data_IF_002023830348
#
_entry.id   IF_002023830348
#
_cell.length_a   1.000
_cell.length_b   1.000
_cell.length_c   1.000
_cell.angle_alpha   90.00
_cell.angle_beta   90.00
_cell.angle_gamma   90.00
#
_symmetry.space_group_name_H-M   'P 1'
#
loop_
_entity.id
_entity.type
_entity.pdbx_description
1 polymer ?
#
# COMPACT_ATOMS: atom_id res chain seq x y z
N UNK A 1 10.15 26.51 15.84
CA UNK A 1 9.91 26.27 14.56
C UNK A 1 8.72 26.29 13.98
N UNK A 2 7.66 26.98 13.20
CA UNK A 2 6.58 26.63 12.46
C UNK A 2 7.51 25.78 10.88
N UNK A 3 6.62 24.61 10.52
CA UNK A 3 7.09 23.71 9.16
C UNK A 3 6.42 24.13 8.34
N UNK A 4 5.20 25.01 8.39
CA UNK A 4 4.88 25.37 7.07
C UNK A 4 5.78 26.25 5.88
N UNK A 5 7.07 27.22 6.69
CA UNK A 5 7.89 27.38 5.94
C UNK A 5 9.19 27.55 5.43
N UNK A 6 9.77 26.27 6.13
CA UNK A 6 11.06 25.79 6.02
C UNK A 6 11.20 25.61 4.29
N UNK A 7 11.56 26.42 3.48
CA UNK A 7 12.01 25.70 2.33
C UNK A 7 13.09 24.73 2.17
N UNK A 8 13.04 24.06 1.68
CA UNK A 8 13.76 22.87 1.21
C UNK A 8 15.16 22.89 0.76
N UNK A 9 15.24 24.15 0.14
CA UNK A 9 16.42 24.86 -0.07
C UNK A 9 17.31 25.56 0.38
N UNK A 10 16.66 26.08 1.86
CA UNK A 10 17.46 26.60 2.81
C UNK A 10 17.71 25.46 3.60
N UNK A 11 17.22 23.86 3.63
CA UNK A 11 17.60 23.27 4.42
C UNK A 11 18.63 22.74 3.72
N UNK A 12 18.68 22.80 2.57
CA UNK A 12 19.82 21.99 1.67
C UNK A 12 20.98 23.03 2.06
N UNK A 13 21.22 24.32 1.98
CA UNK A 13 21.79 25.53 1.62
C UNK A 13 22.95 25.69 3.37
N UNK A 14 21.80 25.17 4.55
CA UNK A 14 22.04 24.91 5.88
C UNK A 14 23.09 23.67 5.66
N UNK A 15 22.77 22.62 5.30
CA UNK A 15 23.05 21.40 5.06
C UNK A 15 24.33 21.53 4.58
N UNK A 16 24.72 22.36 3.62
CA UNK A 16 26.43 22.28 3.06
C UNK A 16 27.28 23.32 3.82
N UNK A 17 26.77 24.06 4.73
CA UNK A 17 27.57 24.32 6.01
C UNK A 17 28.12 23.84 7.03
N UNK A 18 27.53 22.81 7.53
CA UNK A 18 27.72 21.87 8.43
C UNK A 18 29.00 21.43 8.56
N UNK A 19 29.91 21.84 9.23
CA UNK A 19 31.19 21.82 9.82
C UNK A 19 30.63 19.98 10.25
N UNK A 20 31.89 18.97 9.30
CA UNK A 20 31.43 17.38 9.56
C UNK A 20 32.08 17.15 10.65
N UNK A 21 31.30 16.78 11.96
CA UNK A 21 31.77 16.58 13.24
C UNK A 21 32.03 15.23 12.73
N UNK A 22 33.31 14.69 12.55
CA UNK A 22 33.87 13.62 12.49
C UNK A 22 33.87 12.04 13.42
N UNK A 23 32.88 12.24 14.18
CA UNK A 23 32.76 11.23 15.72
C UNK A 23 31.74 10.48 15.11
N UNK A 24 32.47 8.93 14.75
CA UNK A 24 31.59 7.42 14.61
C UNK A 24 31.14 7.28 14.06
N UNK A 25 31.63 6.85 12.54
CA UNK A 25 30.95 6.16 11.69
C UNK A 25 32.89 5.18 11.87
N UNK A 26 32.99 3.86 12.40
CA UNK A 26 34.81 3.50 12.37
C UNK A 26 34.24 2.22 11.34
N UNK A 27 34.99 2.52 10.12
CA UNK A 27 34.71 1.94 9.18
C UNK A 27 36.25 0.80 9.61
N UNK A 28 36.75 -0.53 9.32
CA UNK A 28 38.09 -1.31 9.81
C UNK A 28 38.90 -0.92 8.93
N UNK A 29 39.09 0.15 8.00
CA UNK A 29 40.34 -0.07 7.19
C UNK A 29 41.11 1.34 7.30
N UNK A 30 41.80 1.33 8.33
CA UNK A 30 43.05 2.45 8.59
C UNK A 30 44.67 1.74 7.97
N UNK A 31 44.81 2.40 6.90
CA UNK A 31 46.33 2.04 6.40
C UNK A 31 46.65 3.45 6.38
N UNK A 32 47.67 4.03 7.38
CA UNK A 32 48.11 5.55 7.42
C UNK A 32 48.40 6.17 6.23
N UNK A 33 48.45 7.21 5.74
CA UNK A 33 48.53 8.25 4.50
C UNK A 33 47.43 9.18 4.93
N UNK A 34 48.68 10.82 5.12
CA UNK A 34 48.12 11.90 5.12
C UNK A 34 47.92 12.73 3.47
N UNK A 35 46.68 12.14 3.30
CA UNK A 35 45.75 12.89 2.24
C UNK A 35 45.15 13.82 2.53
N UNK A 36 44.57 14.53 2.22
CA UNK A 36 43.35 15.55 2.38
C UNK A 36 42.40 14.93 1.69
N UNK A 37 41.35 13.72 1.96
CA UNK A 37 40.72 13.10 1.86
C UNK A 37 39.42 14.02 0.59
N UNK A 38 39.44 13.32 -0.56
CA UNK A 38 38.42 14.13 -1.49
C UNK A 38 37.35 14.23 -0.62
N UNK A 39 36.29 15.61 -0.96
CA UNK A 39 35.56 15.73 -0.37
C UNK A 39 34.39 14.55 -0.88
N UNK A 40 33.79 14.05 0.18
CA UNK A 40 32.81 12.69 -0.14
C UNK A 40 32.03 12.96 -1.07
N UNK A 41 31.63 12.04 -1.58
CA UNK A 41 31.00 12.48 -3.40
C UNK A 41 29.37 13.02 -2.74
N UNK A 42 28.87 13.66 -3.74
CA UNK A 42 27.84 14.41 -3.59
C UNK A 42 26.84 13.71 -3.33
N UNK A 43 26.38 12.13 -3.36
CA UNK A 43 25.26 11.44 -2.66
C UNK A 43 25.47 11.43 -1.76
N UNK A 44 26.84 11.04 -0.88
CA UNK A 44 27.18 10.66 0.90
C UNK A 44 26.66 12.05 1.45
N UNK A 45 26.96 12.92 0.82
CA UNK A 45 26.30 14.33 1.31
C UNK A 45 24.91 14.87 0.91
N UNK A 46 24.16 14.17 0.20
CA UNK A 46 22.90 14.46 -0.31
C UNK A 46 22.07 12.98 1.09
N UNK A 47 22.37 12.00 1.19
CA UNK A 47 22.30 11.04 2.20
C UNK A 47 22.62 11.61 3.71
N UNK A 48 23.48 12.18 3.98
CA UNK A 48 23.63 12.64 5.03
C UNK A 48 22.81 13.91 5.43
N UNK A 49 22.77 14.57 4.45
CA UNK A 49 21.47 16.15 4.88
C UNK A 49 20.08 15.18 5.18
N UNK A 50 19.56 14.08 4.65
CA UNK A 50 18.43 13.77 4.42
C UNK A 50 18.91 13.25 5.61
N UNK A 51 19.67 12.45 6.07
CA UNK A 51 19.12 12.06 7.68
C UNK A 51 19.54 12.66 8.77
N UNK A 52 19.44 14.43 8.72
CA UNK A 52 19.45 15.40 9.55
C UNK A 52 17.77 15.82 9.68
N UNK A 53 17.14 14.93 8.32
CA UNK A 53 15.37 15.37 8.59
C UNK A 53 14.58 14.68 9.21
N UNK A 54 13.75 15.28 9.86
CA UNK A 54 12.82 14.16 10.45
C UNK A 54 12.43 12.87 9.93
N UNK A 55 11.70 12.18 10.36
CA UNK A 55 11.49 10.87 9.49
C UNK A 55 10.30 11.30 8.32
N UNK A 56 9.06 11.83 9.36
CA UNK A 56 8.15 12.13 8.47
C UNK A 56 7.92 12.96 7.30
N UNK A 57 8.79 13.85 7.87
CA UNK A 57 9.23 15.52 6.58
C UNK A 57 10.01 14.75 5.71
N UNK A 58 11.33 13.64 5.69
CA UNK A 58 11.84 13.31 5.41
C UNK A 58 11.18 12.18 4.20
N UNK A 59 9.99 11.52 4.65
CA UNK A 59 8.97 10.75 3.71
C UNK A 59 8.68 11.77 2.30
N UNK A 60 8.26 13.01 3.34
CA UNK A 60 7.48 13.95 2.20
C UNK A 60 8.47 14.92 1.19
N UNK A 61 9.81 14.88 1.46
CA UNK A 61 10.79 15.22 0.82
C UNK A 61 10.76 14.56 -0.62
N UNK A 62 10.99 13.34 -0.09
CA UNK A 62 11.59 12.40 -1.28
C UNK A 62 10.28 11.65 -2.37
N UNK A 63 9.37 11.91 -1.46
CA UNK A 63 8.21 11.79 -2.42
C UNK A 63 7.82 12.60 -3.73
N UNK A 64 8.20 14.02 -2.79
CA UNK A 64 8.34 15.12 -4.40
C UNK A 64 9.23 14.99 -4.96
N UNK A 65 10.83 14.63 -4.93
CA UNK A 65 11.82 14.73 -5.71
C UNK A 65 11.39 13.26 -6.69
N UNK A 66 10.62 12.35 -6.00
CA UNK A 66 10.52 11.15 -7.02
C UNK A 66 9.67 12.18 -8.40
N UNK A 67 8.61 13.04 -7.89
CA UNK A 67 7.35 13.25 -8.27
C UNK A 67 7.92 14.29 -9.45
N UNK A 68 8.94 14.95 -9.10
CA UNK A 68 9.76 15.77 -9.90
C UNK A 68 10.61 15.42 -10.98
N UNK A 69 10.79 13.83 -10.41
CA UNK A 69 12.09 13.51 -11.12
C UNK A 69 11.75 13.42 -12.52
N UNK A 70 12.88 13.84 -13.79
CA UNK A 70 12.97 14.47 -14.76
C UNK A 70 12.67 13.25 -15.78
N UNK A 71 13.42 11.75 -15.31
CA UNK A 71 13.17 10.67 -16.31
C UNK A 71 11.72 10.02 -16.46
N UNK A 72 10.43 9.90 -16.96
CA UNK A 72 9.62 9.20 -16.89
C UNK A 72 9.56 7.74 -16.40
N UNK A 73 10.16 6.87 -17.09
CA UNK A 73 10.39 5.43 -16.91
C UNK A 73 10.96 5.39 -14.97
N UNK A 74 12.08 5.86 -14.97
CA UNK A 74 12.48 5.97 -13.34
C UNK A 74 11.68 6.14 -12.15
N UNK A 75 10.64 7.58 -12.80
CA UNK A 75 9.70 8.23 -12.01
C UNK A 75 8.18 6.89 -12.28
N UNK A 76 7.97 6.05 -13.03
CA UNK A 76 7.04 5.38 -13.35
C UNK A 76 7.48 3.94 -12.55
N UNK A 77 8.46 3.59 -12.93
CA UNK A 77 9.09 2.20 -12.06
C UNK A 77 9.21 2.53 -10.43
N UNK A 78 9.00 3.00 -10.08
CA UNK A 78 9.16 3.79 -8.20
C UNK A 78 7.37 3.95 -8.27
N UNK A 79 6.59 4.85 -8.94
CA UNK A 79 5.10 4.40 -8.46
C UNK A 79 4.53 3.37 -8.72
N UNK A 80 4.96 2.73 -9.70
CA UNK A 80 4.46 1.18 -10.06
C UNK A 80 4.46 0.46 -8.64
N UNK A 81 5.46 0.10 -8.20
CA UNK A 81 5.62 -0.44 -7.57
C UNK A 81 5.16 -0.08 -6.11
N UNK A 82 4.53 0.75 -5.97
CA UNK A 82 3.45 0.89 -4.81
C UNK A 82 2.22 0.42 -5.20
N UNK A 83 1.72 0.19 -6.59
CA UNK A 83 0.70 -0.21 -6.62
C UNK A 83 0.54 -1.58 -7.60
N UNK A 84 1.74 -2.13 -7.29
CA UNK A 84 1.58 -3.52 -8.45
C UNK A 84 0.80 -4.56 -7.15
N UNK A 85 1.65 -4.26 -6.20
CA UNK A 85 1.56 -5.29 -5.18
C UNK A 85 0.09 -5.56 -4.48
N UNK A 86 -0.05 -4.06 -4.26
CA UNK A 86 -1.64 -3.72 -3.63
C UNK A 86 -2.71 -4.69 -4.63
N UNK A 87 -2.46 -4.12 -6.01
CA UNK A 87 -3.56 -4.47 -7.26
C UNK A 87 -3.19 -6.28 -6.96
N UNK A 88 -2.39 -6.67 -7.12
CA UNK A 88 -2.21 -8.20 -6.98
C UNK A 88 -3.40 -8.75 -5.65
N UNK A 89 -2.49 -8.28 -4.24
CA UNK A 89 -3.01 -8.68 -3.34
C UNK A 89 -4.54 -8.57 -3.44
N UNK A 90 -4.94 -7.64 -3.87
CA UNK A 90 -6.55 -6.85 -3.51
C UNK A 90 -7.07 -8.17 -4.70
N UNK A 91 -6.43 -8.09 -6.00
CA UNK A 91 -7.19 -9.49 -6.84
C UNK A 91 -7.20 -10.49 -6.32
N UNK A 92 -5.98 -11.27 -6.37
CA UNK A 92 -6.24 -12.31 -5.46
C UNK A 92 -6.85 -12.49 -4.25
N UNK A 93 -7.13 -11.82 -3.31
CA UNK A 93 -7.80 -11.53 -2.44
C UNK A 93 -9.66 -11.94 -2.25
N UNK A 94 -9.61 -10.86 -3.54
CA UNK A 94 -11.28 -10.69 -3.79
C UNK A 94 -11.37 -12.19 -4.83
N UNK A 95 -10.53 -12.89 -5.52
CA UNK A 95 -10.51 -14.27 -5.95
C UNK A 95 -10.93 -15.53 -4.90
N UNK A 96 -10.49 -15.26 -3.63
CA UNK A 96 -10.71 -16.33 -2.37
C UNK A 96 -11.63 -16.32 -2.00
N UNK A 97 -11.92 -15.12 -1.41
CA UNK A 97 -13.32 -14.69 -0.78
C UNK A 97 -14.16 -14.68 -1.76
N UNK A 98 -14.64 -14.73 -2.94
CA UNK A 98 -15.22 -15.02 -3.45
C UNK A 98 -15.55 -16.33 -3.95
N UNK A 99 -14.70 -17.04 -3.75
CA UNK A 99 -14.98 -18.73 -3.86
C UNK A 99 -14.96 -19.42 -2.60
N UNK A 100 -14.79 -18.76 -1.64
CA UNK A 100 -15.30 -19.08 -0.21
C UNK A 100 -16.84 -18.79 0.34
N UNK A 101 -17.20 -17.34 0.07
CA UNK A 101 -18.43 -17.13 0.17
C UNK A 101 -19.43 -17.98 -0.39
N UNK A 102 -19.28 -18.14 -2.32
CA UNK A 102 -19.95 -19.18 -3.18
C UNK A 102 -19.77 -20.50 -2.54
N UNK A 103 -18.79 -21.53 -1.70
CA UNK A 103 -19.34 -22.61 -1.24
C UNK A 103 -20.42 -22.42 -0.34
N UNK A 104 -19.92 -21.50 0.73
CA UNK A 104 -21.23 -21.20 2.31
C UNK A 104 -22.11 -20.58 1.43
N UNK A 105 -22.81 -20.12 0.63
CA UNK A 105 -23.83 -19.31 -0.02
C UNK A 105 -24.53 -20.22 -0.68
N UNK A 106 -24.18 -20.52 -1.73
CA UNK A 106 -24.72 -21.40 -3.10
C UNK A 106 -24.56 -22.88 -3.01
N UNK A 107 -23.48 -23.30 -2.46
CA UNK A 107 -23.30 -25.03 -1.97
C UNK A 107 -23.12 -25.51 -3.69
N UNK A 108 -22.27 -24.74 -4.40
CA UNK A 108 -21.97 -24.89 -5.55
C UNK A 108 -20.31 -24.27 -6.39
N UNK A 109 -19.13 -25.16 -5.65
CA UNK A 109 -18.18 -24.79 -6.26
C UNK A 109 -17.90 -24.82 -7.37
N UNK A 110 -18.58 -25.20 -8.27
CA UNK A 110 -18.10 -25.22 -10.05
C UNK A 110 -18.87 -24.11 -10.42
N UNK A 111 -19.32 -23.31 -9.80
CA UNK A 111 -20.32 -21.90 -10.08
C UNK A 111 -18.56 -20.83 -10.15
N UNK A 112 -18.62 -20.74 -12.33
CA UNK A 112 -18.08 -19.51 -12.76
C UNK A 112 -17.80 -17.96 -11.71
N UNK A 113 -16.49 -17.60 -11.61
CA UNK A 113 -16.43 -16.20 -10.82
C UNK A 113 -17.24 -15.44 -10.95
N UNK A 114 -17.82 -14.41 -12.13
CA UNK A 114 -18.53 -13.59 -12.46
C UNK A 114 -20.39 -14.47 -12.28
N UNK A 115 -20.57 -15.61 -12.55
CA UNK A 115 -22.08 -16.25 -11.92
C UNK A 115 -21.73 -15.96 -10.26
N UNK A 116 -21.12 -16.50 -9.68
CA UNK A 116 -20.99 -16.59 -8.36
C UNK A 116 -21.25 -15.18 -7.86
N UNK A 117 -20.09 -13.77 -8.41
CA UNK A 117 -20.25 -12.99 -7.98
C UNK A 117 -21.62 -11.98 -8.22
N UNK A 118 -22.63 -12.55 -8.97
CA UNK A 118 -23.78 -11.88 -9.37
C UNK A 118 -25.26 -12.48 -8.12
N UNK A 119 -24.62 -13.78 -8.20
CA UNK A 119 -26.15 -14.62 -7.09
C UNK A 119 -25.58 -14.52 -6.09
N UNK A 120 -24.39 -13.94 -5.31
CA UNK A 120 -24.32 -14.05 -4.14
C UNK A 120 -24.98 -12.91 -3.49
N UNK A 121 -25.70 -13.12 -2.18
CA UNK A 121 -26.35 -11.88 -1.61
C UNK A 121 -25.63 -11.00 -0.45
N UNK A 122 -24.16 -11.56 -0.57
CA UNK A 122 -23.21 -11.05 0.48
C UNK A 122 -22.29 -9.83 0.04
N UNK A 123 -22.71 -8.88 0.66
CA UNK A 123 -20.95 -7.74 -0.06
C UNK A 123 -19.65 -8.01 0.81
N UNK A 124 -19.21 -9.14 1.19
CA UNK A 124 -18.13 -9.55 1.54
C UNK A 124 -16.95 -9.80 1.10
N UNK A 125 -16.96 -9.79 -0.56
CA UNK A 125 -16.44 -9.88 -1.42
C UNK A 125 -15.43 -8.31 -1.59
N UNK A 126 -16.19 -7.66 -1.96
CA UNK A 126 -16.15 -6.21 -2.09
C UNK A 126 -15.37 -5.54 -0.64
N UNK A 127 -16.15 -5.72 0.62
CA UNK A 127 -15.43 -5.29 1.88
C UNK A 127 -13.86 -5.67 1.89
N UNK A 128 -13.72 -7.24 1.58
CA UNK A 128 -12.27 -7.59 1.52
C UNK A 128 -11.09 -6.84 0.52
N UNK A 129 -12.21 -6.36 -0.65
CA UNK A 129 -11.23 -6.32 -1.77
C UNK A 129 -10.75 -4.91 -1.06
N UNK A 130 -11.48 -3.80 -0.48
CA UNK A 130 -11.02 -2.43 -0.28
C UNK A 130 -10.37 -2.60 1.02
N UNK A 131 -10.56 -3.30 1.92
CA UNK A 131 -10.01 -3.52 3.38
C UNK A 131 -8.39 -4.10 2.70
N UNK A 132 -8.42 -4.86 1.81
CA UNK A 132 -6.83 -6.30 2.00
C UNK A 132 -6.36 -4.76 0.90
N UNK A 133 -6.55 -4.41 -0.03
CA UNK A 133 -6.13 -3.11 -0.73
C UNK A 133 -6.09 -1.47 0.10
N UNK A 134 -6.17 -1.23 1.15
CA UNK A 134 -6.13 -0.45 1.87
C UNK A 134 -4.90 -0.92 2.64
N UNK A 135 -5.01 -1.94 2.99
CA UNK A 135 -4.04 -2.21 4.51
C UNK A 135 -2.37 -2.80 3.19
N UNK A 136 -2.73 -3.50 2.64
CA UNK A 136 -1.54 -3.97 1.91
C UNK A 136 -0.84 -2.43 0.68
N UNK A 137 -1.79 -1.82 0.51
CA UNK A 137 -0.77 -0.23 -0.09
C UNK A 137 -0.09 0.06 1.41
N UNK A 138 -0.62 0.37 2.17
CA UNK A 138 -0.02 1.03 3.77
C UNK A 138 1.10 0.33 4.41
N UNK A 139 1.36 -1.01 4.06
CA UNK A 139 2.43 -2.19 4.62
C UNK A 139 3.51 -1.94 3.19
N UNK A 140 3.18 -2.27 2.04
CA UNK A 140 4.31 -1.83 1.09
C UNK A 140 4.82 -0.85 1.37
N UNK A 141 3.96 0.43 1.52
CA UNK A 141 4.40 2.06 1.87
C UNK A 141 5.80 1.82 2.98
N UNK A 142 5.38 1.21 3.92
CA UNK A 142 5.98 1.56 5.29
C UNK A 142 6.88 0.33 5.42
N UNK A 143 6.86 -0.84 4.75
CA UNK A 143 8.13 -1.74 4.83
C UNK A 143 8.97 -2.41 3.78
N UNK A 144 8.43 -1.44 2.48
CA UNK A 144 8.93 -1.79 0.99
C UNK A 144 9.61 -0.29 0.90
N UNK A 145 9.17 0.08 0.54
CA UNK A 145 9.69 1.50 -0.34
C UNK A 145 9.77 2.33 0.15
N UNK A 146 9.51 3.02 1.55
CA UNK A 146 10.20 3.53 2.49
C UNK A 146 11.58 3.36 2.86
N UNK A 147 11.62 2.11 3.82
CA UNK A 147 13.11 1.85 4.22
C UNK A 147 14.10 1.14 2.54
N UNK A 148 13.69 1.34 1.63
CA UNK A 148 14.49 0.64 0.47
C UNK A 148 14.80 2.48 -0.21
N UNK A 149 14.38 3.00 -0.21
CA UNK A 149 14.33 4.00 -0.77
C UNK A 149 15.09 5.10 0.04
N UNK A 150 15.11 5.70 1.50
CA UNK A 150 15.18 6.49 2.15
C UNK A 150 17.01 5.73 3.08
N UNK A 151 16.95 4.84 3.17
CA UNK A 151 17.81 4.16 3.80
C UNK A 151 19.01 3.36 2.85
N UNK A 152 20.29 4.13 2.28
CA UNK A 152 21.32 3.62 1.81
C UNK A 152 21.84 2.30 2.08
N UNK A 153 21.69 1.27 1.73
CA UNK A 153 23.29 -0.07 2.07
C UNK A 153 22.22 -0.65 3.05
N UNK A 154 21.35 -0.04 4.01
CA UNK A 154 20.44 -1.08 5.16
C UNK A 154 19.62 -2.54 4.15
N UNK A 155 19.35 -2.21 3.49
CA UNK A 155 18.17 -3.42 2.85
C UNK A 155 19.24 -4.53 1.84
N UNK A 156 19.49 -5.35 1.69
CA UNK A 156 19.90 -6.53 0.33
C UNK A 156 19.07 -6.71 -0.73
N UNK A 157 18.77 -6.54 -1.59
CA UNK A 157 17.86 -7.19 -2.36
C UNK A 157 17.21 -8.49 -1.99
N UNK A 158 18.00 -9.41 -1.31
CA UNK A 158 17.30 -10.47 -1.02
C UNK A 158 16.35 -10.36 -0.02
N UNK A 159 16.91 -9.31 1.23
CA UNK A 159 15.85 -9.48 2.52
C UNK A 159 14.53 -8.25 1.48
N UNK A 160 14.77 -7.41 0.69
CA UNK A 160 13.57 -6.66 0.37
C UNK A 160 12.89 -7.47 -0.81
N UNK A 161 13.31 -8.70 -1.01
CA UNK A 161 12.52 -9.88 -2.02
C UNK A 161 11.81 -10.45 -0.57
N UNK A 162 12.44 -11.23 -0.10
CA UNK A 162 11.95 -11.83 1.29
C UNK A 162 10.59 -11.16 2.27
N UNK A 163 10.85 -10.18 1.90
CA UNK A 163 9.51 -9.04 2.47
C UNK A 163 8.56 -8.87 1.65
N UNK A 164 9.00 -8.51 0.45
CA UNK A 164 7.89 -8.35 -0.50
C UNK A 164 7.45 -10.15 -1.07
N UNK A 165 7.35 -10.73 -0.87
CA UNK A 165 7.08 -11.85 -0.96
C UNK A 165 5.86 -12.35 0.53
N UNK A 166 6.12 -12.49 1.73
CA UNK A 166 6.23 -12.37 2.62
C UNK A 166 4.68 -11.56 2.82
N UNK A 167 4.65 -10.28 2.55
CA UNK A 167 3.72 -9.11 2.62
C UNK A 167 2.34 -9.72 1.12
N UNK A 168 2.78 -9.95 -0.01
CA UNK A 168 2.07 -10.65 -0.77
C UNK A 168 1.28 -11.84 -0.37
N UNK A 169 1.99 -12.61 0.14
CA UNK A 169 1.76 -14.11 0.24
C UNK A 169 0.39 -14.06 2.00
N UNK A 170 1.20 -13.24 2.78
CA UNK A 170 0.33 -12.64 3.79
C UNK A 170 -1.04 -11.84 3.76
N UNK A 171 -0.61 -10.45 2.36
CA UNK A 171 -1.87 -9.98 2.68
C UNK A 171 -3.26 -11.12 1.69
N UNK A 172 -2.01 -11.36 0.57
CA UNK A 172 -3.36 -11.68 -0.74
C UNK A 172 -3.59 -13.15 -0.54
N UNK A 173 -2.92 -13.39 0.57
CA UNK A 173 -3.45 -15.44 0.66
C UNK A 173 -3.94 -15.77 2.30
N UNK A 174 -3.08 -15.68 2.87
CA UNK A 174 -3.48 -16.11 4.02
C UNK A 174 -4.59 -15.44 5.21
N UNK A 175 -4.01 -14.05 4.81
CA UNK A 175 -5.75 -13.26 5.57
C UNK A 175 -7.08 -13.46 4.91
N UNK A 176 -7.10 -13.41 3.65
CA UNK A 176 -8.40 -13.82 2.95
C UNK A 176 -8.61 -15.32 3.36
N UNK A 177 -8.20 -16.38 3.68
CA UNK A 177 -7.66 -17.78 3.69
C UNK A 177 -8.73 -17.87 5.02
N UNK A 178 -7.98 -17.32 6.16
CA UNK A 178 -8.64 -17.50 7.50
C UNK A 178 -9.34 -16.45 7.90
N UNK A 179 -9.69 -15.31 7.86
CA UNK A 179 -10.64 -14.21 7.60
C UNK A 179 -12.22 -14.39 7.55
N UNK A 180 -11.72 -14.81 5.98
CA UNK A 180 -13.31 -14.95 4.95
C UNK A 180 -13.84 -16.18 5.27
N UNK A 181 -13.56 -17.31 6.18
CA UNK A 181 -14.29 -18.02 6.69
C UNK A 181 -15.49 -18.27 7.52
N UNK A 182 -14.79 -17.49 8.72
CA UNK A 182 -16.05 -17.00 9.74
C UNK A 182 -17.00 -15.88 9.61
N UNK A 183 -16.58 -15.19 8.98
CA UNK A 183 -17.24 -13.62 8.65
C UNK A 183 -18.24 -14.10 7.52
N UNK A 184 -18.04 -15.54 6.34
CA UNK A 184 -19.06 -15.94 5.57
C UNK A 184 -20.00 -16.83 6.45
N UNK A 185 -19.38 -17.58 7.19
CA UNK A 185 -20.06 -18.31 7.98
C UNK A 185 -21.38 -17.54 8.79
N UNK A 186 -20.66 -16.25 9.44
CA UNK A 186 -21.42 -15.24 10.52
C UNK A 186 -22.66 -14.82 9.67
N UNK A 187 -22.43 -14.50 8.74
CA UNK A 187 -23.37 -13.75 7.45
C UNK A 187 -23.83 -14.89 7.32
N UNK A 188 -24.07 -16.10 6.99
CA UNK A 188 -24.59 -17.18 6.52
C UNK A 188 -25.60 -17.25 7.94
N UNK A 189 -25.37 -17.12 8.91
CA UNK A 189 -26.10 -17.78 9.95
C UNK A 189 -27.48 -16.56 10.06
N UNK A 190 -26.87 -15.30 9.87
CA UNK A 190 -27.27 -14.15 10.28
C UNK A 190 -28.70 -13.89 9.13
N UNK A 191 -27.87 -14.44 7.92
CA UNK A 191 -29.40 -14.54 6.43
C UNK A 191 -30.41 -15.93 7.29
N UNK A 192 -29.63 -16.91 7.80
CA UNK A 192 -30.82 -17.88 8.09
C UNK A 192 -31.49 -17.36 9.12
N UNK A 193 -31.07 -16.95 9.94
CA UNK A 193 -32.17 -16.02 11.09
C UNK A 193 -33.02 -15.38 10.46
N UNK A 194 -32.58 -14.38 9.96
CA UNK A 194 -34.00 -13.35 8.80
C UNK A 194 -34.94 -14.29 8.24
N UNK A 195 -34.59 -15.20 7.49
CA UNK A 195 -35.27 -16.72 6.78
C UNK A 195 -36.72 -17.01 8.27
N UNK A 196 -35.99 -16.97 9.22
CA UNK A 196 -36.74 -17.35 10.27
C UNK A 196 -36.51 -19.28 10.70
N UNK A 197 -35.33 -19.32 9.85
CA UNK A 197 -34.79 -21.07 10.35
C UNK A 197 -34.28 -21.12 11.53
N UNK A 198 -34.31 -22.22 12.01
CA UNK A 198 -33.77 -22.83 13.09
C UNK A 198 -32.25 -22.50 13.10
N UNK A 199 -31.76 -21.52 14.39
CA UNK A 199 -30.11 -21.37 14.76
C UNK A 199 -29.66 -22.95 14.53
N UNK A 200 -28.51 -22.92 14.18
CA UNK A 200 -27.37 -23.91 14.31
C UNK A 200 -27.11 -23.54 15.55
N UNK A 201 -26.28 -25.05 16.54
CA UNK A 201 -25.58 -24.73 17.65
C UNK A 201 -24.19 -24.15 17.03
N UNK A 202 -23.41 -23.54 17.28
CA UNK A 202 -22.35 -22.52 17.13
C UNK A 202 -21.69 -22.45 18.70
N UNK A 203 -21.06 -23.54 19.33
CA UNK A 203 -20.94 -23.58 20.34
C UNK A 203 -19.01 -23.47 20.63
N UNK A 204 -18.50 -23.91 19.79
CA UNK A 204 -17.17 -24.17 20.52
C UNK A 204 -15.99 -23.57 19.10
N UNK A 205 -14.32 -23.08 19.64
CA UNK A 205 -13.94 -22.56 18.99
C UNK A 205 -13.39 -23.61 17.84
N UNK A 206 -13.31 -24.60 18.01
CA UNK A 206 -12.90 -26.00 17.56
C UNK A 206 -13.91 -26.37 16.46
N UNK A 207 -14.78 -26.00 16.32
CA UNK A 207 -16.09 -26.08 15.31
C UNK A 207 -16.12 -25.16 14.26
N UNK A 208 -15.69 -24.23 14.93
CA UNK A 208 -15.13 -23.21 13.87
C UNK A 208 -14.34 -23.30 13.05
N UNK A 209 -13.10 -23.34 13.83
CA UNK A 209 -11.58 -24.23 13.09
C UNK A 209 -12.12 -25.27 11.93
N UNK A 210 -12.51 -26.06 12.19
CA UNK A 210 -13.17 -26.90 11.96
C UNK A 210 -13.35 -26.63 10.22
N UNK A 211 -14.87 -26.26 10.50
CA UNK A 211 -16.16 -25.54 9.35
C UNK A 211 -14.60 -24.09 8.43
N UNK A 212 -13.69 -23.42 9.15
CA UNK A 212 -12.99 -22.97 8.33
C UNK A 212 -11.99 -23.66 7.64
N UNK A 213 -11.48 -24.64 8.15
CA UNK A 213 -11.01 -25.50 7.01
C UNK A 213 -11.71 -26.26 5.94
N UNK A 214 -13.12 -26.63 5.93
CA UNK A 214 -13.88 -26.95 5.20
C UNK A 214 -13.92 -26.04 4.32
N UNK A 215 -14.18 -25.01 4.05
CA UNK A 215 -14.66 -24.04 3.56
C UNK A 215 -13.45 -23.44 2.48
N UNK A 216 -12.47 -23.53 3.43
CA UNK A 216 -11.19 -23.47 2.23
C UNK A 216 -10.78 -24.14 1.21
N UNK A 217 -11.20 -25.35 1.57
CA UNK A 217 -11.05 -26.67 0.40
C UNK A 217 -11.17 -26.58 -1.08
N UNK A 218 -12.57 -25.55 -1.26
CA UNK A 218 -13.11 -25.06 -2.50
C UNK A 218 -11.73 -24.76 -3.28
N UNK A 219 -10.44 -24.05 -2.60
CA UNK A 219 -9.96 -22.64 -2.82
C UNK A 219 -8.49 -23.83 -2.87
N UNK A 220 -8.27 -24.62 -2.19
CA UNK A 220 -6.72 -25.48 -1.95
C UNK A 220 -5.82 -25.22 -3.47
N UNK A 221 -6.95 -26.28 -4.42
CA UNK A 221 -5.88 -26.68 -6.03
C UNK A 221 -5.61 -25.48 -6.67
N UNK A 222 -6.30 -24.22 -6.50
CA UNK A 222 -6.08 -22.66 -7.18
C UNK A 222 -4.75 -22.11 -6.20
N UNK A 223 -4.75 -22.18 -4.77
CA UNK A 223 -3.72 -21.95 -4.63
C UNK A 223 -2.39 -21.87 -4.62
N UNK A 224 -1.27 -22.90 -5.54
CA UNK A 224 -0.37 -22.92 -5.56
C UNK A 224 -0.33 -21.87 -6.63
N UNK A 225 -1.31 -21.81 -7.77
CA UNK A 225 -1.32 -20.58 -8.93
C UNK A 225 -1.56 -19.10 -8.07
N UNK A 226 -2.28 -18.76 -7.22
CA UNK A 226 -2.12 -17.56 -6.56
C UNK A 226 -1.01 -17.53 -5.90
N UNK A 227 -0.60 -18.27 -5.61
CA UNK A 227 1.05 -17.91 -4.50
C UNK A 227 1.94 -17.64 -5.65
N UNK A 228 1.84 -17.94 -6.66
CA UNK A 228 2.87 -18.27 -8.12
C UNK A 228 2.65 -16.80 -8.58
N UNK A 229 1.64 -16.65 -8.67
CA UNK A 229 0.84 -15.24 -9.29
C UNK A 229 1.58 -14.07 -8.02
N UNK A 230 1.34 -13.97 -6.75
CA UNK A 230 1.78 -13.33 -5.64
C UNK A 230 3.39 -13.43 -5.98
N UNK A 231 4.03 -14.35 -5.60
CA UNK A 231 5.22 -14.30 -5.66
C UNK A 231 5.80 -13.76 -7.24
N UNK A 232 5.32 -13.47 -8.34
CA UNK A 232 5.67 -12.93 -9.38
C UNK A 232 5.73 -11.52 -9.92
N UNK A 233 4.60 -10.89 -8.81
CA UNK A 233 4.14 -9.84 -8.70
C UNK A 233 5.34 -9.11 -7.68
N UNK A 234 5.45 -9.72 -6.75
CA UNK A 234 6.50 -9.23 -5.50
C UNK A 234 8.46 -9.16 -6.22
N UNK A 235 8.48 -10.37 -7.26
CA UNK A 235 9.69 -9.95 -8.01
C UNK A 235 9.69 -8.90 -8.85
N UNK A 236 8.55 -8.52 -9.90
CA UNK A 236 8.22 -7.75 -10.60
C UNK A 236 8.85 -5.94 -9.54
N UNK A 237 8.12 -6.00 -8.67
CA UNK A 237 8.46 -4.80 -8.08
C UNK A 237 9.89 -4.32 -7.37
N UNK A 238 10.29 -6.10 -7.03
CA UNK A 238 11.82 -5.34 -6.28
C UNK A 238 12.96 -5.49 -7.47
N UNK A 239 12.70 -6.19 -8.82
CA UNK A 239 13.17 -5.94 -9.59
C UNK A 239 13.31 -4.48 -10.28
N UNK A 240 12.12 -3.82 -10.56
CA UNK A 240 11.37 -2.48 -10.93
C UNK A 240 12.20 -1.58 -10.15
N UNK A 241 12.03 -1.44 -8.33
CA UNK A 241 12.62 -1.00 -7.30
C UNK A 241 14.53 -1.00 -7.42
N UNK A 242 14.96 -1.73 -7.51
CA UNK A 242 15.84 -1.89 -7.37
C UNK A 242 17.03 -1.48 -8.71
N UNK A 243 15.99 -1.79 -10.22
CA UNK A 243 16.71 -0.73 -11.27
C UNK A 243 16.60 0.71 -11.26
N UNK A 244 15.15 1.06 -10.52
CA UNK A 244 15.09 2.20 -10.43
C UNK A 244 16.23 2.92 -9.39
N UNK A 245 16.19 2.58 -8.54
CA UNK A 245 16.88 3.03 -7.46
C UNK A 245 18.81 2.72 -7.98
N UNK A 246 19.12 1.66 -8.32
CA UNK A 246 20.26 2.07 -9.17
C UNK A 246 20.56 3.29 -10.11
N UNK A 247 19.68 3.15 -10.73
CA UNK A 247 19.31 4.51 -11.96
C UNK A 247 19.54 5.77 -11.44
N UNK A 248 18.88 5.83 -10.47
CA UNK A 248 18.90 7.25 -9.98
C UNK A 248 20.19 7.75 -8.68
N UNK A 249 20.46 6.74 -7.92
CA UNK A 249 21.71 6.62 -7.41
C UNK A 249 23.08 7.06 -8.33
N UNK A 250 23.41 5.99 -9.54
CA UNK A 250 24.19 6.51 -10.56
C UNK A 250 24.01 8.09 -10.95
N UNK A 251 23.04 8.52 -11.39
CA UNK A 251 22.19 10.14 -11.52
C UNK A 251 22.91 10.89 -10.52
N UNK A 252 22.57 10.73 -9.28
CA UNK A 252 22.96 11.62 -8.26
C UNK A 252 24.49 11.68 -8.08
N UNK A 253 25.16 11.25 -8.31
CA UNK A 253 26.81 11.16 -8.28
C UNK A 253 27.66 11.36 -9.49
N UNK A 254 26.42 11.84 -10.38
CA UNK A 254 27.02 12.46 -12.01
C UNK A 254 26.92 13.51 -11.96
N UNK A 255 25.30 14.06 -11.62
CA UNK A 255 24.95 15.75 -11.77
C UNK A 255 24.49 16.56 -10.32
N UNK A 256 25.13 16.68 -9.61
CA UNK A 256 25.15 17.32 -8.34
C UNK A 256 23.96 19.14 -8.47
N UNK A 257 23.83 19.68 -9.89
CA UNK A 257 22.66 20.56 -10.12
C UNK A 257 21.80 20.53 -10.63
N UNK A 258 21.51 19.12 -10.93
CA UNK A 258 20.43 18.08 -11.20
C UNK A 258 19.14 18.25 -9.57
N UNK A 259 20.00 18.15 -8.83
CA UNK A 259 19.49 18.16 -7.83
C UNK A 259 18.74 19.45 -6.96
N UNK A 260 19.70 20.48 -7.01
CA UNK A 260 19.53 22.06 -7.02
C UNK A 260 18.44 21.99 -7.52
N UNK A 261 18.16 21.95 -8.82
CA UNK A 261 16.77 21.98 -9.87
C UNK A 261 15.57 21.08 -9.66
N UNK A 262 16.13 19.40 -8.95
CA UNK A 262 14.99 18.79 -8.54
C UNK A 262 14.18 19.53 -7.58
N UNK A 263 15.26 20.16 -6.15
CA UNK A 263 14.71 20.68 -5.07
C UNK A 263 13.56 21.47 -5.30
N UNK A 264 14.11 22.70 -6.09
CA UNK A 264 13.18 23.85 -6.32
C UNK A 264 12.26 23.58 -7.55
N UNK A 265 12.25 22.91 -8.44
CA UNK A 265 10.97 22.09 -9.11
C UNK A 265 9.88 21.33 -7.92
N UNK A 266 10.64 20.47 -6.97
CA UNK A 266 9.89 19.94 -6.25
C UNK A 266 8.89 20.48 -5.19
N UNK A 267 9.27 22.06 -4.96
CA UNK A 267 8.28 22.92 -4.43
C UNK A 267 6.74 23.57 -5.69
N UNK A 268 7.30 23.93 -6.24
CA UNK A 268 6.66 24.11 -7.71
C UNK A 268 5.88 23.35 -7.63
N UNK A 269 5.74 21.94 -7.89
CA UNK A 269 5.04 20.86 -8.44
C UNK A 269 3.95 20.42 -7.12
N UNK A 270 4.50 20.87 -6.02
CA UNK A 270 3.43 20.74 -4.56
C UNK A 270 2.60 21.81 -4.21
N UNK A 271 2.85 23.01 -4.73
CA UNK A 271 1.98 24.13 -4.69
C UNK A 271 1.37 23.90 -5.72
N UNK A 272 1.38 23.52 -7.37
CA UNK A 272 0.09 23.13 -8.21
C UNK A 272 -0.42 21.79 -7.68
N UNK A 273 0.14 20.56 -7.12
CA UNK A 273 -0.58 19.53 -6.75
C UNK A 273 -1.60 20.05 -5.56
N UNK A 274 -1.18 20.82 -4.63
CA UNK A 274 -2.58 20.99 -3.92
C UNK A 274 -3.68 21.64 -4.36
N UNK A 275 -3.52 22.73 -5.12
CA UNK A 275 -4.56 23.36 -6.01
C UNK A 275 -5.55 22.35 -6.32
N UNK A 276 -4.71 21.42 -7.43
CA UNK A 276 -5.65 20.37 -7.82
C UNK A 276 -6.54 19.53 -7.25
N UNK A 277 -6.09 18.71 -6.02
CA UNK A 277 -6.84 18.03 -4.87
C UNK A 277 -7.38 19.27 -4.61
N UNK A 278 -7.57 20.19 -3.93
CA UNK A 278 -8.12 21.76 -3.42
C UNK A 278 -9.15 21.16 -4.53
N UNK A 279 -9.18 21.61 -5.38
CA UNK A 279 -10.58 21.87 -6.87
C UNK A 279 -11.43 20.76 -6.96
N UNK A 280 -10.48 19.19 -6.94
CA UNK A 280 -11.34 17.73 -7.10
C UNK A 280 -12.36 17.73 -5.75
N UNK A 281 -11.37 18.15 -4.48
CA UNK A 281 -12.28 17.65 -3.17
C UNK A 281 -13.30 19.11 -3.27
N UNK A 282 -13.15 20.46 -3.54
CA UNK A 282 -14.43 21.08 -3.66
C UNK A 282 -15.15 20.90 -4.58
N UNK A 283 -14.79 20.32 -5.89
CA UNK A 283 -16.04 19.52 -6.83
C UNK A 283 -16.94 18.24 -6.25
N UNK A 284 -15.97 17.33 -5.67
CA UNK A 284 -16.51 16.51 -4.46
C UNK A 284 -17.29 16.58 -3.58
N UNK A 285 -17.65 17.74 -2.93
CA UNK A 285 -17.85 18.73 -1.84
C UNK A 285 -19.24 18.87 -2.64
N UNK A 286 -19.02 19.74 -3.77
CA UNK A 286 -20.39 20.62 -4.40
C UNK A 286 -20.93 19.22 -5.04
N UNK A 287 -20.55 18.10 -5.45
CA UNK A 287 -21.19 16.93 -6.07
C UNK A 287 -22.13 16.40 -4.42
N UNK A 288 -21.62 15.98 -3.81
CA UNK A 288 -22.47 15.66 -2.27
C UNK A 288 -23.38 17.23 -1.69
N UNK A 289 -23.22 17.78 -1.79
CA UNK A 289 -24.65 18.85 -1.64
C UNK A 289 -25.25 19.49 -2.75
N UNK A 290 -25.06 18.65 -3.83
CA UNK A 290 -26.15 19.00 -4.98
C UNK A 290 -27.41 18.16 -4.82
N UNK A 291 -28.24 19.10 -4.76
CA UNK A 291 -29.91 18.93 -4.78
C UNK A 291 -30.41 17.39 -4.69
N UNK A 292 -29.74 17.13 -6.29
CA UNK A 292 -29.84 15.53 -6.86
C UNK A 292 -29.29 14.81 -5.73
N UNK A 293 -28.49 14.70 -4.92
CA UNK A 293 -27.78 13.58 -4.38
C UNK A 293 -28.32 14.45 -2.76
N UNK A 294 -28.77 14.60 -2.46
CA UNK A 294 -29.60 15.08 -1.34
C UNK A 294 -30.84 14.73 -1.54
N UNK A 295 -31.52 14.80 -2.44
CA UNK A 295 -32.86 14.10 -2.58
C UNK A 295 -32.70 12.77 -3.01
N UNK A 296 -31.69 12.25 -3.51
CA UNK A 296 -31.39 10.35 -3.51
C UNK A 296 -31.27 10.16 -2.17
N UNK A 297 -30.58 10.34 -1.02
CA UNK A 297 -30.39 10.34 0.23
C UNK A 297 -31.85 10.50 0.67
N UNK A 298 -32.68 11.14 0.74
CA UNK A 298 -33.96 12.16 1.63
C UNK A 298 -35.01 10.53 0.78
N UNK A 299 -35.19 10.57 -0.50
CA UNK A 299 -36.30 9.29 -1.00
C UNK A 299 -35.77 8.13 -0.37
N UNK A 300 -34.52 7.73 -0.35
CA UNK A 300 -34.15 6.69 0.48
C UNK A 300 -34.31 6.14 1.60
N UNK A 301 -34.44 7.80 2.52
CA UNK A 301 -34.81 8.00 3.93
C UNK A 301 -36.32 7.48 4.11
N UNK A 302 -37.15 7.94 3.03
CA UNK A 302 -38.55 7.39 2.63
C UNK A 302 -38.95 5.85 2.87
N UNK A 303 -38.39 5.87 1.66
CA UNK A 303 -38.54 4.45 1.62
C UNK A 303 -37.96 2.77 2.63
N UNK A 304 -37.57 3.72 3.87
CA UNK A 304 -37.74 2.62 4.97
C UNK A 304 -39.08 2.55 5.42
N UNK A 305 -39.72 0.73 5.46
CA UNK A 305 -41.26 0.98 6.38
C UNK A 305 -41.16 0.98 7.85
N UNK A 306 -41.56 2.02 8.24
CA UNK A 306 -42.47 2.19 9.72
C UNK A 306 -42.27 0.85 10.26
N UNK A 307 -41.66 0.87 11.46
CA UNK A 307 -42.10 -0.35 11.79
C UNK A 307 -43.16 -0.01 12.76
N UNK A 308 -44.65 -0.73 12.41
CA UNK A 308 -45.89 -0.35 13.20
C UNK A 308 -45.15 -0.96 14.99
N UNK A 309 -44.97 -0.46 15.54
CA UNK A 309 -45.46 -0.64 17.47
C UNK A 309 -46.65 -0.06 17.19
N UNK A 310 -47.51 -1.33 17.61
CA UNK A 310 -48.62 -1.34 18.06
C UNK A 310 -49.10 -2.71 18.63
N UNK A 311 -49.42 -2.79 19.69
CA UNK A 311 -49.81 -4.02 20.69
C UNK A 311 -48.39 -4.96 21.04
#
# INVERSE_FOLDING_TARGET
MSWKNTDPLELWKTSTTLPITENKIKRNDEVEGSYQQPPAPVRIRFWMSTKQIDSRQRTDYFWKLILAWPDDWERRAIIWTKAVISVTNTLTAFYITNKITADVFLIDPKLNFLQTLRRIPAKSPFVMFALVGFISQMLTMTFILYPYLMYEGQLSTLSLTGRAVALSLGMGMLIPLFSVPPIANSAFLSHREKLGMRKLPTGSVFDLLAQTFECTRSVWRKLPAIAGVNIAAAGIVVCSMAWARNRIHSKLDIDADLINELVANSEYYQNQKRGVIGQKLHSIGSWLTSPKVLDFFERKRVSSPDSPHDI
#
